data_IF_604993013877
#
_entry.id   IF_604993013877
#
_cell.length_a   1.000
_cell.length_b   1.000
_cell.length_c   1.000
_cell.angle_alpha   90.00
_cell.angle_beta   90.00
_cell.angle_gamma   90.00
#
_symmetry.space_group_name_H-M   'P 1'
#
loop_
_entity.id
_entity.type
_entity.pdbx_description
1 polymer ?
#
# COMPACT_ATOMS: atom_id res chain seq x y z
N UNK A 1 -20.46 34.58 1.35
CA UNK A 1 -19.43 34.73 0.43
C UNK A 1 -19.74 33.98 -0.81
N UNK A 2 -20.77 34.00 -1.69
CA UNK A 2 -20.83 33.45 -2.91
C UNK A 2 -20.29 33.40 -4.12
N UNK A 3 -19.34 34.83 -3.73
CA UNK A 3 -18.69 35.71 -4.89
C UNK A 3 -17.52 34.56 -5.34
N UNK A 4 -16.97 33.89 -4.02
CA UNK A 4 -15.74 32.88 -4.64
C UNK A 4 -16.20 31.85 -5.39
N UNK A 5 -17.45 31.71 -5.65
CA UNK A 5 -17.71 29.56 -6.15
C UNK A 5 -18.74 30.92 -7.74
N UNK A 6 -18.66 31.60 -7.94
CA UNK A 6 -19.43 32.04 -9.28
C UNK A 6 -18.09 31.55 -10.66
N UNK A 7 -18.42 30.98 -11.32
CA UNK A 7 -17.53 30.61 -12.42
C UNK A 7 -16.97 32.25 -13.05
N UNK A 8 -17.37 32.72 -12.96
CA UNK A 8 -17.22 34.19 -13.77
C UNK A 8 -16.36 35.44 -12.79
N UNK A 9 -16.21 35.02 -11.81
CA UNK A 9 -15.51 36.08 -10.56
C UNK A 9 -14.15 36.09 -10.93
N UNK A 10 -13.80 37.37 -10.70
CA UNK A 10 -11.95 37.72 -10.92
C UNK A 10 -11.32 36.49 -10.04
N UNK A 11 -11.76 36.47 -8.91
CA UNK A 11 -11.22 35.16 -7.97
C UNK A 11 -10.95 33.81 -8.77
N UNK A 12 -11.83 33.08 -9.39
CA UNK A 12 -12.10 32.06 -10.02
C UNK A 12 -10.99 32.33 -11.01
N UNK A 13 -10.96 33.56 -11.94
CA UNK A 13 -9.90 33.72 -13.21
C UNK A 13 -8.43 33.42 -12.40
N UNK A 14 -8.72 33.97 -11.72
CA UNK A 14 -6.76 34.33 -10.85
C UNK A 14 -6.74 33.08 -10.03
N UNK A 15 -7.18 32.23 -9.46
CA UNK A 15 -6.75 31.31 -9.13
C UNK A 15 -6.63 29.84 -10.16
N UNK A 16 -7.38 30.23 -11.42
CA UNK A 16 -6.92 29.20 -12.72
C UNK A 16 -5.32 29.81 -13.38
N UNK A 17 -5.60 30.80 -13.34
CA UNK A 17 -3.96 31.30 -13.88
C UNK A 17 -2.64 30.72 -13.16
N UNK A 18 -3.25 31.17 -11.38
CA UNK A 18 -2.42 30.73 -10.57
C UNK A 18 -1.65 29.25 -11.25
N UNK A 19 -2.96 28.29 -11.50
CA UNK A 19 -3.02 27.20 -11.38
C UNK A 19 -2.08 26.45 -12.55
N UNK A 20 -2.29 27.03 -13.81
CA UNK A 20 -1.63 27.27 -14.67
C UNK A 20 -0.19 27.08 -14.54
N UNK A 21 0.22 28.17 -14.15
CA UNK A 21 1.37 28.31 -14.01
C UNK A 21 2.46 27.53 -12.98
N UNK A 22 1.63 27.57 -11.88
CA UNK A 22 2.32 26.55 -10.99
C UNK A 22 2.14 25.17 -11.95
N UNK A 23 1.21 24.93 -12.71
CA UNK A 23 1.62 23.39 -13.22
C UNK A 23 2.76 23.13 -14.11
N UNK A 24 3.22 24.53 -15.07
CA UNK A 24 4.44 24.34 -15.66
C UNK A 24 5.09 24.57 -14.97
N UNK A 25 5.45 25.19 -13.87
CA UNK A 25 6.55 25.63 -13.37
C UNK A 25 6.79 23.94 -12.37
N UNK A 26 5.84 23.41 -11.93
CA UNK A 26 6.38 22.16 -11.30
C UNK A 26 6.26 20.85 -12.70
N UNK A 27 6.28 21.01 -13.42
CA UNK A 27 6.24 20.08 -14.75
C UNK A 27 7.69 20.66 -15.16
N UNK A 28 7.86 21.44 -15.28
CA UNK A 28 9.51 21.97 -16.24
C UNK A 28 10.00 21.63 -14.78
N UNK A 29 10.27 21.91 -13.71
CA UNK A 29 11.12 21.58 -12.32
C UNK A 29 11.14 19.82 -11.97
N UNK A 30 10.12 18.80 -12.44
CA UNK A 30 10.42 17.84 -12.58
C UNK A 30 10.84 16.97 -13.38
N UNK A 31 11.00 17.39 -14.81
CA UNK A 31 11.72 16.76 -15.72
C UNK A 31 13.05 17.50 -15.71
N UNK A 32 13.82 18.54 -15.37
CA UNK A 32 14.67 19.15 -14.90
C UNK A 32 15.27 18.00 -13.39
N UNK A 33 14.73 17.78 -12.81
CA UNK A 33 15.15 16.63 -11.65
C UNK A 33 15.26 15.55 -12.23
N UNK A 34 14.38 14.54 -13.52
CA UNK A 34 15.00 13.89 -14.03
C UNK A 34 16.14 13.95 -14.67
N UNK A 35 16.39 15.24 -15.62
CA UNK A 35 17.48 15.47 -16.47
C UNK A 35 19.04 15.10 -15.77
N UNK A 36 18.79 15.47 -14.00
CA UNK A 36 19.57 15.84 -13.99
C UNK A 36 20.22 14.66 -13.14
N UNK A 37 19.64 13.89 -13.22
CA UNK A 37 19.88 12.27 -12.29
C UNK A 37 18.72 11.22 -11.70
N UNK A 38 17.92 12.07 -11.65
CA UNK A 38 16.45 11.75 -11.05
C UNK A 38 16.64 11.09 -8.93
N UNK A 39 17.69 11.51 -8.41
CA UNK A 39 18.16 11.10 -7.57
C UNK A 39 16.74 12.38 -6.00
N UNK A 40 16.16 11.57 -4.95
CA UNK A 40 15.77 12.56 -3.95
C UNK A 40 16.00 14.01 -4.09
N UNK A 41 17.18 14.01 -3.57
CA UNK A 41 17.79 15.55 -3.74
C UNK A 41 17.44 16.28 -4.58
N UNK A 42 17.07 15.67 -5.98
CA UNK A 42 16.87 17.06 -6.78
C UNK A 42 15.38 16.80 -7.36
N UNK A 43 14.57 16.57 -6.80
CA UNK A 43 12.99 16.61 -6.67
C UNK A 43 12.65 17.88 -5.34
N UNK A 44 13.67 18.03 -4.79
CA UNK A 44 13.11 18.91 -3.41
C UNK A 44 13.69 20.18 -3.87
N UNK A 45 14.38 20.46 -4.76
CA UNK A 45 15.19 21.81 -4.81
C UNK A 45 15.75 22.10 -6.34
N UNK A 46 14.29 23.28 -6.76
CA UNK A 46 14.42 23.63 -7.97
C UNK A 46 15.40 24.28 -7.77
N UNK A 47 15.37 25.49 -7.31
CA UNK A 47 16.83 26.46 -8.16
C UNK A 47 18.21 25.85 -8.40
N UNK A 48 18.51 24.46 -7.77
CA UNK A 48 19.28 23.85 -7.86
C UNK A 48 19.44 23.16 -9.26
N UNK A 49 18.35 22.80 -10.03
CA UNK A 49 17.60 22.14 -11.10
C UNK A 49 17.95 23.38 -12.48
N UNK A 50 17.18 24.52 -11.87
CA UNK A 50 17.54 25.94 -12.94
C UNK A 50 19.21 26.48 -13.32
N UNK A 51 19.88 26.33 -12.54
CA UNK A 51 20.87 26.74 -12.25
C UNK A 51 22.07 25.28 -12.76
N UNK A 52 22.27 24.21 -12.82
CA UNK A 52 22.28 23.05 -13.45
C UNK A 52 22.26 23.37 -15.20
N UNK A 53 20.63 23.65 -15.13
CA UNK A 53 20.07 23.76 -16.62
C UNK A 53 21.30 25.09 -17.38
N UNK A 54 21.13 25.66 -16.73
CA UNK A 54 22.12 27.44 -17.37
C UNK A 54 23.42 27.03 -17.25
N UNK A 55 24.18 26.22 -16.67
CA UNK A 55 25.14 25.55 -16.50
C UNK A 55 25.57 24.92 -17.83
N UNK A 56 24.45 24.05 -17.89
CA UNK A 56 24.58 23.11 -18.99
C UNK A 56 24.49 23.70 -20.84
N UNK A 57 23.70 24.76 -21.02
CA UNK A 57 23.10 25.66 -21.44
C UNK A 57 24.73 26.28 -22.38
N UNK A 58 25.26 26.83 -21.43
CA UNK A 58 26.59 27.17 -21.64
C UNK A 58 27.78 26.39 -21.89
N UNK A 59 27.96 24.94 -21.54
CA UNK A 59 28.60 24.07 -21.74
C UNK A 59 28.41 23.36 -22.82
N UNK A 60 26.89 23.54 -23.81
CA UNK A 60 26.38 22.76 -24.89
C UNK A 60 26.35 21.04 -24.95
N UNK A 61 26.69 20.62 -23.60
CA UNK A 61 26.17 18.69 -23.04
C UNK A 61 25.08 18.65 -22.72
N UNK A 62 23.95 19.65 -22.67
CA UNK A 62 22.51 19.04 -22.03
C UNK A 62 21.99 17.84 -22.43
N UNK A 63 22.09 17.59 -24.08
CA UNK A 63 21.19 16.52 -24.37
C UNK A 63 21.62 15.28 -23.84
N UNK A 64 23.04 14.67 -23.97
CA UNK A 64 23.93 13.55 -23.93
C UNK A 64 24.13 13.24 -22.49
N UNK A 65 24.16 14.32 -21.59
CA UNK A 65 24.29 13.80 -20.05
C UNK A 65 22.13 13.79 -19.37
N UNK A 66 21.49 14.57 -20.17
CA UNK A 66 20.22 14.31 -19.84
C UNK A 66 19.84 13.15 -20.60
N UNK A 67 19.72 12.51 -21.27
CA UNK A 67 19.60 11.00 -21.76
C UNK A 67 20.32 10.08 -21.05
N UNK A 68 21.61 10.04 -21.14
CA UNK A 68 22.60 9.37 -20.09
C UNK A 68 21.84 8.76 -18.42
N UNK A 69 21.46 10.23 -18.15
CA UNK A 69 20.62 9.95 -16.70
C UNK A 69 19.39 9.59 -17.12
N UNK A 70 18.32 10.04 -17.58
CA UNK A 70 17.15 9.75 -18.05
C UNK A 70 17.12 7.87 -18.15
N UNK A 71 18.27 7.61 -18.91
CA UNK A 71 17.97 6.18 -19.08
C UNK A 71 18.55 5.14 -17.96
N UNK A 72 19.33 5.80 -17.30
CA UNK A 72 20.12 5.16 -16.22
C UNK A 72 19.04 4.97 -15.11
N UNK A 73 18.55 5.90 -14.93
CA UNK A 73 17.24 6.39 -13.87
C UNK A 73 16.07 5.16 -14.44
N UNK A 74 16.30 5.04 -15.74
CA UNK A 74 14.67 4.33 -16.27
C UNK A 74 15.07 2.69 -15.61
N UNK A 75 16.14 2.31 -16.48
CA UNK A 75 16.77 1.29 -16.47
C UNK A 75 17.41 0.74 -14.81
N UNK A 76 17.90 1.50 -13.87
CA UNK A 76 17.43 1.36 -12.27
C UNK A 76 16.27 0.73 -11.90
N UNK A 77 15.19 1.50 -12.55
CA UNK A 77 14.06 1.09 -11.98
C UNK A 77 13.66 -0.13 -12.10
N UNK A 78 14.30 -0.63 -12.97
CA UNK A 78 13.99 -2.19 -13.04
C UNK A 78 12.32 -2.62 -13.44
N UNK A 79 11.39 -1.90 -13.83
CA UNK A 79 10.50 -1.60 -14.15
C UNK A 79 9.91 -2.81 -14.48
N UNK A 80 9.98 -3.83 -15.61
CA UNK A 80 9.46 -5.08 -15.59
C UNK A 80 9.40 -6.40 -14.55
N UNK A 81 10.89 -6.07 -14.00
CA UNK A 81 11.25 -6.79 -12.66
C UNK A 81 9.73 -6.71 -11.42
N UNK A 82 9.86 -5.10 -11.39
CA UNK A 82 8.77 -5.30 -10.25
C UNK A 82 7.81 -5.03 -10.23
N UNK A 83 6.93 -4.54 -12.02
CA UNK A 83 5.76 -4.66 -12.31
C UNK A 83 5.55 -6.73 -11.84
N UNK A 84 6.15 -7.50 -12.39
CA UNK A 84 5.73 -9.00 -12.18
C UNK A 84 5.97 -9.72 -11.03
N UNK A 85 7.13 -8.50 -10.01
CA UNK A 85 7.07 -9.03 -8.77
C UNK A 85 5.69 -9.00 -8.28
N UNK A 86 4.91 -7.59 -8.14
CA UNK A 86 3.83 -6.79 -7.74
C UNK A 86 2.55 -7.76 -8.61
N UNK A 87 2.71 -8.33 -9.61
CA UNK A 87 1.50 -9.10 -10.14
C UNK A 87 1.80 -10.40 -9.59
N UNK A 88 2.67 -11.44 -9.49
CA UNK A 88 2.57 -12.54 -8.32
C UNK A 88 2.60 -12.35 -7.12
N UNK A 89 2.76 -10.95 -6.54
CA UNK A 89 2.51 -10.75 -4.98
C UNK A 89 0.72 -10.62 -5.00
N UNK A 90 0.19 -9.87 -5.97
CA UNK A 90 -1.12 -9.89 -6.08
C UNK A 90 -2.19 -11.16 -6.58
N UNK A 91 -1.75 -12.06 -7.19
CA UNK A 91 -2.23 -13.03 -7.25
C UNK A 91 -2.07 -14.23 -6.56
N UNK A 92 -0.94 -14.07 -6.02
CA UNK A 92 -0.61 -14.61 -4.64
C UNK A 92 -1.93 -14.63 -3.17
N UNK A 93 -1.56 -13.00 -2.98
CA UNK A 93 -2.83 -12.90 -2.06
C UNK A 93 -4.00 -12.71 -2.54
N UNK A 94 -4.68 -13.02 -3.45
CA UNK A 94 -5.86 -13.16 -4.07
C UNK A 94 -6.47 -14.71 -4.04
N UNK A 95 -5.22 -15.61 -4.20
CA UNK A 95 -5.51 -16.95 -4.19
C UNK A 95 -6.41 -16.86 -2.35
N UNK A 96 -5.01 -16.62 -1.47
CA UNK A 96 -5.58 -16.77 -0.39
C UNK A 96 -7.12 -16.37 0.17
N UNK A 97 -7.08 -15.43 -0.31
CA UNK A 97 -8.12 -14.16 0.16
C UNK A 97 -9.56 -14.42 -0.12
N UNK A 98 -10.15 -15.30 -1.99
CA UNK A 98 -10.53 -15.37 -2.44
C UNK A 98 -11.99 -16.28 -1.42
N UNK A 99 -11.14 -17.44 -0.73
CA UNK A 99 -11.94 -18.26 -0.17
C UNK A 99 -12.87 -17.53 1.45
N UNK A 100 -11.38 -17.16 2.36
CA UNK A 100 -12.25 -16.51 3.21
C UNK A 100 -13.22 -15.37 2.95
N UNK A 101 -12.92 -14.42 2.26
CA UNK A 101 -13.53 -12.73 2.01
C UNK A 101 -14.62 -13.98 1.14
N UNK A 102 -14.98 -14.89 0.67
CA UNK A 102 -16.52 -15.35 -0.17
C UNK A 102 -17.02 -15.95 1.29
N UNK A 103 -16.59 -16.60 1.62
CA UNK A 103 -17.18 -17.07 3.39
C UNK A 103 -17.67 -16.33 4.26
N UNK A 104 -17.32 -14.88 4.02
CA UNK A 104 -17.40 -14.07 4.97
C UNK A 104 -18.74 -13.27 4.56
N UNK A 105 -18.61 -13.11 3.37
CA UNK A 105 -19.50 -12.29 2.90
C UNK A 105 -20.69 -13.08 2.50
N UNK A 106 -21.62 -14.52 2.72
CA UNK A 106 -22.29 -14.94 2.70
C UNK A 106 -23.37 -14.35 3.58
N UNK A 107 -23.20 -13.98 4.72
CA UNK A 107 -24.29 -13.15 5.41
C UNK A 107 -24.76 -12.33 4.84
N UNK A 108 -26.41 -12.45 4.98
CA UNK A 108 -27.61 -11.98 3.90
C UNK A 108 -28.72 -11.80 5.03
N UNK A 109 -29.32 -12.82 5.43
CA UNK A 109 -30.15 -13.23 5.84
C UNK A 109 -29.87 -13.47 7.56
N UNK A 110 -31.03 -12.54 9.01
CA UNK A 110 -30.41 -12.99 10.23
C UNK A 110 -30.99 -14.44 10.59
N UNK A 111 -32.20 -14.80 9.83
CA UNK A 111 -32.96 -16.24 10.28
C UNK A 111 -31.90 -17.41 10.10
N UNK A 112 -30.99 -17.10 9.49
CA UNK A 112 -30.13 -18.46 9.06
C UNK A 112 -29.26 -18.66 10.04
N UNK A 113 -29.35 -19.34 10.74
CA UNK A 113 -28.01 -19.85 11.66
C UNK A 113 -26.79 -20.28 10.56
N UNK A 114 -27.22 -21.13 9.58
CA UNK A 114 -26.18 -21.70 8.57
C UNK A 114 -25.51 -20.56 8.28
N UNK A 115 -25.80 -19.73 7.63
CA UNK A 115 -24.68 -18.53 7.12
C UNK A 115 -24.56 -17.61 8.23
N UNK A 116 -24.84 -17.86 9.62
CA UNK A 116 -24.44 -17.26 10.12
C UNK A 116 -22.68 -17.86 10.76
N UNK A 117 -22.98 -19.57 10.56
CA UNK A 117 -21.53 -20.14 11.30
C UNK A 117 -20.73 -19.99 9.88
N UNK A 118 -21.22 -20.13 9.01
CA UNK A 118 -20.25 -19.98 7.44
C UNK A 118 -19.20 -18.61 7.78
N UNK A 119 -19.83 -17.38 7.98
CA UNK A 119 -19.55 -16.38 7.95
C UNK A 119 -18.72 -16.28 9.53
N UNK A 120 -18.50 -16.91 10.40
CA UNK A 120 -17.82 -17.28 11.95
C UNK A 120 -16.67 -17.69 11.51
N UNK A 121 -16.72 -18.67 10.11
CA UNK A 121 -15.62 -19.90 9.83
C UNK A 121 -14.76 -18.56 8.69
N UNK A 122 -15.35 -17.96 7.73
CA UNK A 122 -14.90 -17.00 6.92
C UNK A 122 -14.14 -16.09 7.60
N UNK A 123 -14.28 -15.34 8.63
CA UNK A 123 -13.94 -14.45 9.71
C UNK A 123 -12.36 -14.65 10.63
N UNK A 124 -12.84 -15.98 11.07
CA UNK A 124 -12.01 -17.01 11.52
C UNK A 124 -10.89 -16.96 10.34
N UNK A 125 -10.83 -17.87 9.48
CA UNK A 125 -10.10 -17.84 8.17
C UNK A 125 -9.31 -17.13 7.71
N UNK A 126 -10.66 -15.70 7.70
CA UNK A 126 -9.86 -14.17 7.16
C UNK A 126 -8.12 -13.42 8.09
N UNK A 127 -8.59 -14.01 9.63
CA UNK A 127 -7.97 -14.12 10.81
C UNK A 127 -6.71 -14.73 10.55
N UNK A 128 -6.24 -15.96 10.20
CA UNK A 128 -5.34 -16.67 9.64
C UNK A 128 -4.75 -16.14 8.37
N UNK A 129 -5.51 -16.13 7.65
CA UNK A 129 -4.62 -15.33 6.21
C UNK A 129 -4.28 -14.38 6.49
N UNK A 130 -4.92 -13.21 6.78
CA UNK A 130 -4.38 -12.11 7.09
C UNK A 130 -2.76 -11.76 8.31
N UNK A 131 -3.00 -12.80 9.06
CA UNK A 131 -1.36 -13.09 9.68
C UNK A 131 -0.31 -13.20 8.76
N UNK A 132 -0.57 -14.13 7.97
CA UNK A 132 0.50 -14.86 7.24
C UNK A 132 1.04 -14.38 6.05
N UNK A 133 -0.36 -14.02 5.13
CA UNK A 133 -0.01 -13.18 3.37
C UNK A 133 1.14 -12.20 3.20
N UNK A 134 0.85 -11.04 4.71
CA UNK A 134 2.00 -9.46 4.11
C UNK A 134 3.39 -10.61 4.60
N UNK A 135 3.61 -11.53 5.18
CA UNK A 135 4.87 -11.83 5.33
C UNK A 135 5.24 -13.03 3.58
N UNK A 136 4.43 -13.65 3.66
CA UNK A 136 4.18 -14.79 2.50
C UNK A 136 4.25 -13.65 1.18
N UNK A 137 4.41 -12.54 0.64
CA UNK A 137 4.43 -11.74 0.02
C UNK A 137 5.91 -10.67 0.10
N UNK A 138 6.01 -10.64 1.51
CA UNK A 138 7.81 -10.60 1.71
C UNK A 138 8.76 -11.42 1.07
N UNK A 139 8.46 -12.62 1.38
CA UNK A 139 9.18 -13.81 1.33
C UNK A 139 9.19 -13.78 -0.41
N UNK A 140 8.58 -13.69 -0.75
CA UNK A 140 8.01 -13.98 -2.83
C UNK A 140 9.13 -12.68 -3.00
N UNK A 141 9.03 -11.64 -2.44
CA UNK A 141 9.84 -10.47 -2.74
C UNK A 141 11.21 -10.78 -2.93
N UNK A 142 11.66 -11.80 -1.73
CA UNK A 142 13.44 -12.06 -1.44
C UNK A 142 13.53 -12.93 -2.30
N UNK A 143 12.74 -14.32 -2.09
CA UNK A 143 13.25 -15.53 -3.13
C UNK A 143 13.04 -15.45 -4.11
N UNK A 144 12.30 -14.49 -5.18
CA UNK A 144 11.24 -14.29 -6.58
C UNK A 144 10.56 -15.66 -7.44
N UNK A 145 10.21 -16.12 -6.03
CA UNK A 145 9.75 -17.62 -6.63
C UNK A 145 8.34 -17.76 -6.01
N UNK A 146 7.07 -18.09 -6.80
CA UNK A 146 5.90 -18.15 -6.80
C UNK A 146 5.73 -19.02 -5.62
N UNK A 147 5.85 -19.98 -5.46
CA UNK A 147 5.85 -21.67 -4.49
C UNK A 147 6.20 -20.83 -3.04
N UNK A 148 6.76 -19.52 -3.12
CA UNK A 148 7.18 -19.00 -1.79
C UNK A 148 5.96 -18.83 -1.22
N UNK A 149 4.76 -18.48 -2.10
CA UNK A 149 3.72 -17.96 -1.21
C UNK A 149 2.77 -19.35 -0.83
N UNK A 150 2.60 -20.01 -0.88
CA UNK A 150 2.41 -21.38 -0.46
C UNK A 150 3.04 -21.88 0.94
N UNK A 151 4.43 -21.90 0.84
CA UNK A 151 4.98 -22.03 2.25
C UNK A 151 4.96 -21.58 2.97
N UNK A 152 3.91 -22.10 4.03
CA UNK A 152 3.70 -21.47 5.39
C UNK A 152 4.63 -22.35 6.14
N UNK A 153 4.96 -23.54 6.24
CA UNK A 153 6.25 -24.30 7.46
C UNK A 153 6.83 -23.14 7.76
N UNK A 154 7.96 -22.66 6.51
CA UNK A 154 8.85 -21.61 6.72
C UNK A 154 8.77 -20.27 7.18
N UNK A 155 7.24 -19.67 6.64
CA UNK A 155 7.11 -18.31 7.69
C UNK A 155 6.64 -18.84 8.82
N UNK A 156 6.04 -19.49 9.15
CA UNK A 156 5.87 -20.60 10.85
C UNK A 156 7.53 -20.63 11.21
N UNK A 157 7.98 -21.08 10.91
CA UNK A 157 9.41 -21.50 11.37
C UNK A 157 10.30 -19.94 11.79
N UNK A 158 10.09 -18.69 10.56
CA UNK A 158 10.84 -17.36 10.92
C UNK A 158 9.67 -16.44 11.88
N UNK A 159 8.56 -17.46 12.45
CA UNK A 159 7.62 -16.76 13.42
C UNK A 159 7.85 -16.79 14.84
N UNK A 160 8.72 -17.86 15.09
CA UNK A 160 9.57 -17.99 16.22
C UNK A 160 10.20 -17.76 15.87
N UNK A 161 11.35 -16.90 15.63
CA UNK A 161 12.55 -16.13 15.64
C UNK A 161 12.52 -14.75 15.63
N UNK A 162 11.10 -14.12 15.42
CA UNK A 162 11.34 -12.83 15.94
C UNK A 162 9.57 -12.38 15.68
N UNK A 163 8.97 -13.19 16.96
CA UNK A 163 6.87 -13.26 16.90
C UNK A 163 6.99 -11.28 17.67
N UNK A 164 7.66 -10.33 18.28
CA UNK A 164 7.04 -8.88 18.76
C UNK A 164 7.49 -8.56 17.57
N UNK A 165 8.13 -8.74 16.02
CA UNK A 165 8.42 -7.81 15.51
C UNK A 165 7.30 -7.69 14.68
N UNK A 166 6.88 -8.82 14.33
CA UNK A 166 5.47 -9.15 13.37
C UNK A 166 4.10 -8.55 14.40
N UNK A 167 3.90 -8.98 15.42
CA UNK A 167 2.99 -8.67 16.37
C UNK A 167 3.04 -6.71 16.20
N UNK A 168 4.01 -6.29 15.97
CA UNK A 168 4.63 -4.25 15.94
C UNK A 168 3.85 -3.87 14.18
N UNK A 169 4.43 -4.76 13.47
CA UNK A 169 4.11 -4.98 12.37
C UNK A 169 2.71 -5.07 11.87
N UNK A 170 2.30 -5.98 11.89
CA UNK A 170 0.54 -6.61 12.01
C UNK A 170 -0.40 -5.27 12.55
N UNK A 171 0.09 -4.69 13.91
CA UNK A 171 -0.49 -3.80 14.35
C UNK A 171 -0.75 -2.42 13.62
N UNK A 172 0.57 -2.20 13.25
CA UNK A 172 1.01 -0.94 12.22
C UNK A 172 0.11 -1.09 11.01
N UNK A 173 0.29 -2.23 10.90
CA UNK A 173 -0.60 -2.48 9.20
C UNK A 173 -1.82 -2.00 9.21
N UNK A 174 -2.49 -2.74 10.20
CA UNK A 174 -3.91 -2.48 10.71
C UNK A 174 -4.21 -1.40 10.78
N UNK A 175 -3.72 -0.69 11.71
CA UNK A 175 -3.86 0.60 11.93
C UNK A 175 -3.84 1.80 11.20
N UNK A 176 -2.78 1.48 9.73
CA UNK A 176 -2.42 2.88 8.87
C UNK A 176 -3.62 2.15 7.69
N UNK A 177 -4.31 1.03 7.31
CA UNK A 177 -5.19 0.63 7.01
C UNK A 177 -6.31 1.21 7.31
N UNK A 178 -7.26 1.58 8.32
CA UNK A 178 -8.25 1.83 8.58
C UNK A 178 -8.30 3.13 8.23
N UNK A 179 -7.43 4.14 8.16
CA UNK A 179 -8.07 5.62 6.86
C UNK A 179 -8.65 5.66 5.99
N UNK A 180 -7.97 4.23 5.11
CA UNK A 180 -8.00 3.97 3.82
C UNK A 180 -9.69 3.24 3.62
N UNK A 181 -10.01 2.34 4.63
CA UNK A 181 -11.73 2.27 5.06
C UNK A 181 -12.11 3.46 5.48
N UNK A 182 -12.21 4.31 6.03
CA UNK A 182 -12.92 5.56 6.28
C UNK A 182 -13.54 6.13 4.68
N UNK A 183 -12.37 6.11 3.94
CA UNK A 183 -12.36 6.80 2.09
C UNK A 183 -13.20 6.45 1.47
N UNK A 184 -13.81 4.88 2.13
CA UNK A 184 -15.35 4.01 1.64
C UNK A 184 -16.31 4.52 1.99
N UNK A 185 -16.24 4.86 3.03
CA UNK A 185 -17.81 5.37 3.68
C UNK A 185 -18.61 6.45 3.08
N UNK A 186 -17.19 7.23 2.59
CA UNK A 186 -17.67 8.55 1.59
C UNK A 186 -17.19 8.79 0.41
N UNK A 187 -18.12 8.59 -0.53
CA UNK A 187 -17.49 8.99 -1.74
C UNK A 187 -17.28 10.47 -2.47
N UNK A 188 -15.93 10.62 -1.95
CA UNK A 188 -15.73 11.85 -2.69
C UNK A 188 -15.86 12.49 -3.50
N UNK A 189 -16.30 13.49 -3.95
CA UNK A 189 -16.67 14.21 -5.57
C UNK A 189 -15.05 13.97 -6.30
N UNK A 190 -15.14 13.69 -7.53
CA UNK A 190 -14.58 12.90 -8.50
C UNK A 190 -13.21 14.18 -8.34
N UNK A 191 -13.16 15.46 -8.26
CA UNK A 191 -12.00 16.02 -8.04
C UNK A 191 -11.43 15.77 -6.72
N UNK A 192 -11.61 15.41 -5.59
CA UNK A 192 -10.61 14.92 -4.50
C UNK A 192 -10.27 13.63 -4.26
N UNK A 193 -10.84 12.87 -5.59
CA UNK A 193 -10.50 11.61 -5.54
C UNK A 193 -8.63 11.06 -5.40
N UNK A 194 -7.97 12.12 -5.72
CA UNK A 194 -6.62 12.55 -6.18
C UNK A 194 -6.04 12.23 -4.37
N UNK A 195 -6.55 12.96 -3.67
CA UNK A 195 -6.34 13.03 -2.02
C UNK A 195 -6.34 11.30 -1.69
N UNK A 196 -6.95 10.87 -2.23
CA UNK A 196 -7.44 9.55 -1.82
C UNK A 196 -6.07 8.76 -1.65
N UNK A 197 -5.74 8.75 -3.15
CA UNK A 197 -4.41 8.18 -3.92
C UNK A 197 -3.04 8.52 -2.89
N UNK A 198 -2.65 9.74 -2.82
CA UNK A 198 -1.97 10.38 -1.58
C UNK A 198 -2.24 9.36 -0.21
N UNK A 199 -2.77 9.38 0.16
CA UNK A 199 -3.33 9.17 1.56
C UNK A 199 -2.83 7.75 1.83
N UNK A 200 -3.28 6.80 0.67
CA UNK A 200 -2.91 5.33 0.16
C UNK A 200 -1.64 5.02 0.19
N UNK A 201 -0.94 5.94 -0.67
CA UNK A 201 0.60 6.12 -0.43
C UNK A 201 1.16 6.33 0.70
N UNK A 202 0.85 7.00 1.00
CA UNK A 202 1.38 7.59 2.55
C UNK A 202 1.23 7.00 3.48
N UNK A 203 0.23 5.60 3.29
CA UNK A 203 -0.26 4.62 4.32
C UNK A 203 0.79 2.95 4.51
N UNK A 204 0.61 3.12 2.97
CA UNK A 204 0.84 1.73 2.59
C UNK A 204 2.17 1.71 2.15
N UNK A 205 3.44 2.57 1.62
CA UNK A 205 4.60 1.74 1.89
C UNK A 205 5.06 2.18 2.91
N UNK A 206 4.69 2.98 4.04
CA UNK A 206 5.55 2.30 5.49
C UNK A 206 5.32 0.66 5.95
N UNK A 207 3.86 0.45 5.66
CA UNK A 207 3.44 -0.87 6.15
C UNK A 207 4.08 -1.79 5.41
N UNK A 208 4.73 -1.29 4.20
CA UNK A 208 5.50 -2.75 3.07
C UNK A 208 7.03 -2.79 3.80
N UNK A 209 7.19 -1.44 3.94
CA UNK A 209 8.75 -1.46 4.58
C UNK A 209 9.34 -2.18 5.74
N UNK A 210 7.74 -1.81 7.05
CA UNK A 210 7.83 -2.36 7.62
C UNK A 210 7.94 -3.74 7.69
N UNK A 211 7.08 -4.65 7.31
CA UNK A 211 6.75 -5.73 6.67
C UNK A 211 7.82 -6.36 6.19
N UNK A 212 8.86 -5.89 5.37
CA UNK A 212 9.88 -6.24 5.57
C UNK A 212 11.43 -6.62 5.81
N UNK A 213 11.36 -5.16 6.99
CA UNK A 213 12.37 -4.75 7.59
C UNK A 213 12.02 -6.30 8.88
N UNK A 214 10.60 -6.49 9.78
CA UNK A 214 10.24 -7.78 10.36
C UNK A 214 10.81 -9.36 9.21
N UNK A 215 10.41 -9.49 8.17
CA UNK A 215 11.37 -10.07 8.02
C UNK A 215 12.36 -10.34 7.44
N UNK A 216 13.21 -9.42 7.23
CA UNK A 216 14.88 -9.21 7.25
C UNK A 216 15.36 -9.82 8.78
N UNK A 217 14.53 -9.29 9.70
CA UNK A 217 14.82 -9.68 10.93
C UNK A 217 14.78 -10.94 11.45
N UNK A 218 13.74 -11.45 10.90
CA UNK A 218 13.50 -12.79 11.32
C UNK A 218 14.31 -13.88 10.55
N UNK A 219 14.89 -13.43 9.55
CA UNK A 219 16.19 -13.99 8.06
C UNK A 219 17.37 -13.91 8.97
N UNK A 220 17.83 -13.13 9.92
CA UNK A 220 19.08 -12.50 10.55
C UNK A 220 19.55 -13.59 12.34
N UNK A 221 18.00 -13.56 12.37
CA UNK A 221 18.34 -14.31 13.88
C UNK A 221 18.43 -16.45 13.68
N UNK A 222 19.13 -16.21 13.81
CA UNK A 222 19.40 -17.67 13.81
C UNK A 222 18.75 -19.10 14.95
N UNK A 223 18.93 -17.96 16.33
CA UNK A 223 17.89 -18.88 17.63
C UNK A 223 16.94 -18.32 17.37
N UNK A 224 16.38 -19.13 18.17
CA UNK A 224 14.50 -19.30 17.96
C UNK A 224 14.16 -18.88 19.47
N UNK A 225 12.83 -17.59 19.94
CA UNK A 225 13.18 -17.40 21.23
C UNK A 225 11.93 -18.18 22.00
N UNK A 226 12.05 -18.45 23.34
CA UNK A 226 11.26 -18.98 24.09
C UNK A 226 10.35 -19.37 23.60
N UNK A 227 10.03 -20.24 24.03
CA UNK A 227 8.69 -21.32 23.71
C UNK A 227 7.67 -20.43 24.38
N UNK A 228 7.40 -19.98 25.47
CA UNK A 228 6.22 -19.31 26.31
C UNK A 228 5.80 -17.69 25.68
N UNK A 229 7.56 -17.03 25.10
CA UNK A 229 7.42 -15.80 24.37
C UNK A 229 6.61 -16.12 23.18
N UNK A 230 6.79 -16.77 22.29
CA UNK A 230 6.24 -16.74 21.32
C UNK A 230 4.89 -17.18 20.92
N UNK A 231 4.40 -18.23 21.98
CA UNK A 231 2.94 -18.27 22.24
C UNK A 231 2.22 -17.08 22.90
N UNK A 232 2.40 -16.72 23.60
CA UNK A 232 2.39 -15.31 24.19
C UNK A 232 2.07 -14.27 23.14
N UNK A 233 2.65 -13.84 22.35
CA UNK A 233 2.57 -13.06 21.30
C UNK A 233 1.53 -13.58 19.98
N UNK A 234 1.54 -15.27 19.73
CA UNK A 234 0.70 -16.00 19.15
C UNK A 234 -0.33 -15.56 19.64
N UNK A 235 -0.80 -15.49 20.72
CA UNK A 235 -2.17 -15.73 21.67
C UNK A 235 -2.60 -14.04 21.71
N UNK A 236 -1.12 -12.91 21.40
CA UNK A 236 -2.03 -11.68 21.23
C UNK A 236 -2.10 -11.00 19.88
N UNK A 237 -1.76 -11.72 18.57
CA UNK A 237 -2.20 -11.70 17.52
C UNK A 237 -3.18 -12.13 17.38
N UNK A 238 -4.29 -12.99 18.08
CA UNK A 238 -5.67 -13.44 17.53
C UNK A 238 -7.17 -12.13 17.88
N UNK A 239 -6.57 -11.96 19.40
CA UNK A 239 -7.63 -10.76 19.40
C UNK A 239 -7.36 -9.64 18.80
N UNK A 240 -6.10 -8.88 18.15
CA UNK A 240 -6.12 -7.95 17.52
C UNK A 240 -6.56 -8.19 16.30
N UNK A 241 -6.28 -9.02 15.29
CA UNK A 241 -6.76 -9.36 14.16
C UNK A 241 -8.32 -10.13 13.91
N UNK A 242 -9.11 -10.66 15.29
CA UNK A 242 -9.98 -10.51 15.38
C UNK A 242 -10.89 -9.07 15.22
N UNK A 243 -10.70 -8.17 16.38
CA UNK A 243 -11.20 -7.06 15.95
C UNK A 243 -11.21 -6.23 15.28
N UNK A 244 -9.82 -6.18 14.37
CA UNK A 244 -9.87 -5.84 12.78
C UNK A 244 -10.84 -6.65 11.90
N UNK A 245 -11.07 -7.61 12.01
CA UNK A 245 -12.03 -8.50 10.80
C UNK A 245 -13.67 -8.25 11.78
N UNK A 246 -13.44 -7.97 12.95
CA UNK A 246 -14.64 -7.04 13.30
C UNK A 246 -14.79 -6.05 12.94
N UNK A 247 -13.82 -4.84 12.88
CA UNK A 247 -14.10 -3.94 12.19
C UNK A 247 -14.87 -4.02 10.92
N UNK A 248 -13.97 -5.08 10.04
CA UNK A 248 -14.46 -5.19 9.09
C UNK A 248 -15.81 -6.06 8.52
N UNK A 249 -16.65 -6.62 9.38
CA UNK A 249 -17.59 -7.04 9.62
C UNK A 249 -18.99 -5.66 9.27
N UNK A 250 -18.16 -4.51 9.91
CA UNK A 250 -19.01 -3.50 10.15
C UNK A 250 -19.10 -2.40 8.09
N UNK A 251 -18.04 -2.66 7.93
CA UNK A 251 -17.65 -1.94 6.74
C UNK A 251 -18.80 -2.07 5.65
N UNK A 252 -19.15 -2.87 4.94
CA UNK A 252 -20.35 -2.97 4.36
C UNK A 252 -21.48 -2.81 4.36
N UNK A 253 -22.00 -2.16 5.21
CA UNK A 253 -23.01 -1.83 6.22
C UNK A 253 -23.42 0.19 6.01
N UNK A 254 -21.98 0.01 5.87
CA UNK A 254 -21.69 1.78 5.68
C UNK A 254 -21.04 2.21 4.00
N UNK A 255 -20.16 0.88 3.60
CA UNK A 255 -20.09 1.29 2.08
C UNK A 255 -21.30 1.14 1.33
N UNK A 256 -21.11 2.63 0.21
CA UNK A 256 -21.69 2.79 -1.17
C UNK A 256 -21.79 1.13 -1.90
N UNK A 257 -20.33 0.75 -1.94
CA UNK A 257 -20.15 -0.40 -2.52
C UNK A 257 -20.66 -2.11 -2.09
N UNK A 258 -21.27 -1.87 -1.18
CA UNK A 258 -21.98 -2.93 -0.81
C UNK A 258 -20.94 -4.26 -0.54
N UNK A 259 -21.51 -5.55 -0.85
CA UNK A 259 -20.66 -6.86 -0.21
C UNK A 259 -19.58 -6.77 -1.36
N UNK A 260 -18.48 -5.71 -2.08
CA UNK A 260 -17.98 -6.30 -2.82
C UNK A 260 -16.46 -5.14 -1.99
N UNK A 261 -16.89 -4.34 -0.96
CA UNK A 261 -15.69 -3.99 -0.67
C UNK A 261 -15.06 -5.37 0.75
N UNK A 262 -15.52 -6.36 0.89
CA UNK A 262 -14.94 -7.64 1.55
C UNK A 262 -13.95 -8.02 0.62
N UNK A 263 -14.17 -8.19 -0.89
CA UNK A 263 -13.02 -8.49 -1.47
C UNK A 263 -11.80 -7.75 -1.60
N UNK A 264 -11.38 -6.20 -0.79
CA UNK A 264 -11.29 -5.15 -1.11
C UNK A 264 -10.11 -5.42 0.07
N UNK A 265 -9.35 -6.02 0.37
CA UNK A 265 -8.69 -6.03 1.47
C UNK A 265 -7.33 -5.03 1.36
N UNK A 266 -7.41 -3.63 2.20
CA UNK A 266 -6.64 -2.75 2.17
C UNK A 266 -5.12 -3.49 3.22
N UNK A 267 -5.55 -4.26 3.85
CA UNK A 267 -4.97 -4.89 4.87
C UNK A 267 -3.20 -6.22 3.73
N UNK A 268 -3.70 -6.70 2.74
CA UNK A 268 -3.01 -7.14 1.90
C UNK A 268 -2.94 -6.21 0.96
N UNK A 269 -3.09 -5.06 0.53
CA UNK A 269 -3.16 -3.78 0.05
C UNK A 269 -3.09 -4.01 -1.64
N UNK A 270 -4.25 -4.47 -1.94
CA UNK A 270 -4.43 -4.97 -3.56
C UNK A 270 -4.55 -3.77 -4.41
N UNK A 271 -3.96 -2.80 -5.40
CA UNK A 271 -4.66 -2.40 -5.73
C UNK A 271 -5.54 -1.88 -6.56
N UNK A 272 -6.99 -1.47 -5.72
CA UNK A 272 -8.22 -1.59 -6.38
C UNK A 272 -8.12 0.37 -6.25
N UNK A 273 -8.12 0.61 -7.53
CA UNK A 273 -8.44 1.92 -7.83
C UNK A 273 -9.69 2.57 -6.95
N UNK A 274 -9.93 3.47 -5.85
CA UNK A 274 -11.04 4.38 -5.54
C UNK A 274 -11.69 4.88 -6.55
#
# INVERSE_FOLDING_TARGET
DYRLVAATSDATTSLVWIHRVTVVLVTGHLLLALARGGSPGCFVRPLKNVLWLIGEFRRGGYFERAEHHVRTFVSEMRIGHHFWLGLRGFVGGLAWLVIPSGLFGVYSRPDNVGQLLVTLVGGLSLVLVLSWVPFLQARLATENRMAAMFELRAVRGLFCRSPMCWFVVILITSALSLPLYLFKIYLLPSDAMWMTTLVFIMTIYPARLMTGWAYHRATTRRRRVFWMWHWFWRLAMLPLLSFYVFLLFFTPLFSEHGKRVLFEHHLLLLPVPF
#
